data_IF_801349399797
#
_entry.id   IF_801349399797
#
_cell.length_a   1.000
_cell.length_b   1.000
_cell.length_c   1.000
_cell.angle_alpha   90.00
_cell.angle_beta   90.00
_cell.angle_gamma   90.00
#
_symmetry.space_group_name_H-M   'P 1'
#
loop_
_entity.id
_entity.type
_entity.pdbx_description
1 polymer ?
#
# COMPACT_ATOMS: atom_id res chain seq x y z
N UNK A 1 25.65 -2.27 42.28
CA UNK A 1 25.07 -3.27 42.86
C UNK A 1 25.53 -4.69 41.75
N UNK A 2 25.59 -6.03 42.35
CA UNK A 2 26.14 -6.84 42.01
C UNK A 2 24.82 -7.49 40.78
N UNK A 3 25.59 -7.73 39.00
CA UNK A 3 24.44 -8.10 37.99
C UNK A 3 24.28 -9.37 38.50
N UNK A 4 22.52 -10.03 38.51
CA UNK A 4 22.46 -11.33 39.16
C UNK A 4 23.12 -12.50 38.74
N UNK A 5 23.03 -13.95 38.92
CA UNK A 5 24.00 -14.79 38.16
C UNK A 5 22.67 -15.71 37.39
N UNK A 6 21.78 -15.76 38.01
CA UNK A 6 20.78 -16.47 36.97
C UNK A 6 19.14 -15.72 37.27
N UNK A 7 18.73 -15.67 35.47
CA UNK A 7 17.74 -14.77 35.77
C UNK A 7 16.47 -15.74 34.70
N UNK A 8 15.12 -15.71 35.31
CA UNK A 8 14.16 -16.09 34.44
C UNK A 8 13.53 -15.47 33.02
N UNK A 9 13.41 -15.98 31.99
CA UNK A 9 13.21 -14.90 31.01
C UNK A 9 11.57 -15.51 30.23
N UNK A 10 10.77 -14.40 30.92
CA UNK A 10 9.71 -14.71 30.10
C UNK A 10 9.44 -14.94 29.05
N UNK A 11 8.58 -16.14 28.20
CA UNK A 11 8.46 -15.75 26.81
C UNK A 11 6.98 -16.29 26.36
N UNK A 12 6.62 -15.79 25.00
CA UNK A 12 5.38 -16.06 24.94
C UNK A 12 5.67 -16.76 22.91
N UNK A 13 5.09 -17.63 22.89
CA UNK A 13 4.93 -18.43 21.51
C UNK A 13 4.85 -17.53 20.60
N UNK A 14 4.94 -17.54 19.11
CA UNK A 14 5.32 -16.86 18.82
C UNK A 14 6.14 -17.30 17.34
N UNK A 15 5.77 -17.48 16.27
CA UNK A 15 6.20 -18.30 15.20
C UNK A 15 7.14 -17.44 14.41
N UNK A 16 7.27 -16.45 14.24
CA UNK A 16 8.32 -15.43 13.74
C UNK A 16 9.22 -15.14 14.08
N UNK A 17 9.07 -15.11 15.91
CA UNK A 17 10.27 -14.53 16.86
C UNK A 17 11.02 -15.32 17.70
N UNK A 18 10.25 -16.70 17.92
CA UNK A 18 10.33 -17.84 18.66
C UNK A 18 9.67 -19.29 18.17
N UNK A 19 10.21 -19.85 17.85
CA UNK A 19 9.85 -21.39 17.51
C UNK A 19 10.97 -22.39 18.30
N UNK A 20 10.32 -23.73 18.38
CA UNK A 20 10.20 -24.87 18.90
C UNK A 20 10.97 -25.50 17.42
N UNK A 21 12.34 -25.10 17.77
CA UNK A 21 13.08 -26.92 16.48
C UNK A 21 13.21 -28.22 17.05
N UNK A 22 11.80 -28.89 16.66
CA UNK A 22 12.03 -30.64 16.22
C UNK A 22 11.73 -31.24 17.58
N UNK A 23 10.78 -32.26 17.23
CA UNK A 23 10.14 -33.26 17.38
C UNK A 23 10.58 -34.54 18.29
N UNK A 24 12.28 -34.07 19.25
CA UNK A 24 12.31 -34.98 19.91
C UNK A 24 13.23 -34.28 21.33
N UNK A 25 13.30 -32.61 21.58
CA UNK A 25 13.41 -32.32 22.51
C UNK A 25 13.00 -30.74 22.08
N UNK A 26 12.94 -30.02 23.16
CA UNK A 26 12.91 -28.42 23.35
C UNK A 26 13.99 -27.58 23.30
N UNK A 27 14.45 -27.53 21.69
CA UNK A 27 15.43 -26.90 21.24
C UNK A 27 14.54 -25.63 20.98
N UNK A 28 14.43 -24.05 21.80
CA UNK A 28 14.11 -22.66 21.43
C UNK A 28 15.22 -22.21 20.02
N UNK A 29 14.22 -21.55 19.34
CA UNK A 29 14.90 -21.21 17.89
C UNK A 29 14.38 -19.57 18.30
N UNK A 30 14.72 -18.95 17.51
CA UNK A 30 14.35 -17.62 16.88
C UNK A 30 15.28 -16.00 17.27
N UNK A 31 15.01 -15.02 16.81
CA UNK A 31 16.01 -13.77 16.71
C UNK A 31 16.01 -13.77 18.80
N UNK A 32 15.00 -13.62 19.12
CA UNK A 32 14.57 -13.11 20.28
C UNK A 32 15.64 -14.13 21.88
N UNK A 33 16.08 -15.03 20.67
CA UNK A 33 16.71 -16.36 21.81
C UNK A 33 18.10 -16.33 21.13
N UNK A 34 18.46 -15.46 20.18
CA UNK A 34 19.67 -15.78 19.68
C UNK A 34 20.27 -14.28 20.27
N UNK A 35 19.15 -12.91 20.21
CA UNK A 35 19.60 -12.04 21.41
C UNK A 35 20.17 -12.09 22.92
N UNK A 36 19.00 -13.38 23.72
CA UNK A 36 19.36 -13.75 24.69
C UNK A 36 20.32 -14.42 25.07
N UNK A 37 20.92 -15.44 24.15
CA UNK A 37 22.32 -15.94 23.92
C UNK A 37 23.10 -15.09 24.23
N UNK A 38 23.12 -14.01 23.46
CA UNK A 38 24.22 -12.91 22.77
C UNK A 38 24.37 -11.87 24.45
N UNK A 39 23.13 -11.25 25.20
CA UNK A 39 22.87 -11.03 26.29
C UNK A 39 23.65 -11.77 27.60
N UNK A 40 23.52 -13.11 27.41
CA UNK A 40 23.67 -14.24 28.39
C UNK A 40 25.47 -14.18 28.46
N UNK A 41 25.84 -14.55 26.91
CA UNK A 41 27.53 -14.22 27.14
C UNK A 41 28.00 -12.77 27.76
N UNK A 42 27.39 -11.87 27.14
CA UNK A 42 28.33 -10.50 27.06
C UNK A 42 27.95 -10.10 28.75
N UNK A 43 27.16 -10.42 29.34
CA UNK A 43 26.91 -10.44 30.78
C UNK A 43 26.97 -11.35 31.79
N UNK A 44 27.18 -12.58 31.08
CA UNK A 44 28.05 -13.74 32.42
C UNK A 44 26.69 -14.09 33.00
N UNK A 45 25.38 -14.13 32.60
CA UNK A 45 24.44 -14.76 33.66
C UNK A 45 23.95 -15.94 32.89
N UNK A 46 23.02 -16.93 33.92
CA UNK A 46 22.68 -18.25 33.41
C UNK A 46 20.88 -17.79 32.88
N UNK A 47 20.53 -18.14 32.67
CA UNK A 47 18.69 -18.45 32.29
C UNK A 47 17.81 -19.40 31.95
N UNK A 48 17.04 -18.93 32.66
CA UNK A 48 15.75 -20.28 32.43
C UNK A 48 14.56 -19.52 31.70
N UNK A 49 14.07 -19.95 30.40
CA UNK A 49 13.15 -19.66 29.74
C UNK A 49 11.48 -20.22 30.10
N UNK A 50 10.82 -19.13 31.08
CA UNK A 50 9.41 -19.23 31.02
C UNK A 50 8.48 -19.19 29.66
N UNK A 51 8.00 -20.28 29.38
CA UNK A 51 7.23 -19.88 28.46
C UNK A 51 5.31 -19.33 28.75
N UNK A 52 5.15 -17.86 29.24
CA UNK A 52 3.87 -17.54 29.14
C UNK A 52 2.73 -17.40 28.19
N UNK A 53 1.49 -17.78 28.93
CA UNK A 53 0.54 -18.12 27.82
C UNK A 53 -0.37 -16.88 28.03
N UNK A 54 -1.77 -16.66 27.45
CA UNK A 54 -2.47 -15.51 27.21
C UNK A 54 -1.82 -14.13 26.74
N UNK A 55 -0.63 -14.66 25.99
CA UNK A 55 -0.35 -13.30 24.91
C UNK A 55 0.35 -12.04 25.36
N UNK A 56 0.82 -10.98 25.42
CA UNK A 56 1.48 -10.02 25.82
C UNK A 56 0.67 -9.17 27.25
N UNK A 57 -0.35 -9.29 27.59
CA UNK A 57 -1.08 -9.14 28.69
C UNK A 57 -1.45 -7.83 28.67
N UNK A 58 -2.95 -8.22 29.41
CA UNK A 58 -3.66 -7.12 29.36
C UNK A 58 -5.10 -7.58 31.05
N UNK A 59 -5.57 -6.20 31.29
CA UNK A 59 -6.05 -6.27 32.47
C UNK A 59 -7.29 -7.72 32.43
N UNK A 60 -7.67 -8.39 33.69
CA UNK A 60 -8.76 -9.26 33.80
C UNK A 60 -9.76 -8.45 33.94
N UNK A 61 -11.23 -9.22 33.96
CA UNK A 61 -12.38 -8.61 34.86
C UNK A 61 -12.22 -8.23 36.33
N UNK A 62 -11.01 -8.91 37.26
CA UNK A 62 -10.92 -8.63 37.97
C UNK A 62 -9.79 -7.95 38.76
N UNK A 63 -9.35 -7.28 37.52
CA UNK A 63 -8.57 -5.96 37.59
C UNK A 63 -6.47 -6.66 37.69
N UNK A 64 -6.79 -7.91 37.69
CA UNK A 64 -5.34 -8.40 37.54
C UNK A 64 -5.09 -8.58 36.23
N UNK A 65 -3.69 -8.34 36.10
CA UNK A 65 -2.57 -8.38 34.84
C UNK A 65 -2.58 -10.05 34.78
N UNK A 66 -3.04 -10.50 33.47
CA UNK A 66 -2.77 -11.86 33.01
C UNK A 66 -1.29 -11.91 31.76
N UNK A 67 -0.98 -12.57 31.25
CA UNK A 67 0.07 -12.91 29.98
C UNK A 67 1.55 -12.35 30.42
N UNK A 68 1.77 -11.91 29.71
CA UNK A 68 3.82 -11.88 30.10
C UNK A 68 3.89 -10.46 30.80
N UNK A 69 3.16 -9.37 30.70
CA UNK A 69 3.35 -8.17 31.72
C UNK A 69 2.99 -8.71 32.89
N UNK A 70 1.67 -9.41 32.94
CA UNK A 70 1.42 -9.98 34.37
C UNK A 70 2.33 -11.06 35.31
N UNK A 71 3.05 -12.13 34.21
CA UNK A 71 3.94 -12.75 34.83
C UNK A 71 5.03 -11.85 35.40
N UNK A 72 5.61 -10.75 34.44
CA UNK A 72 6.65 -10.05 34.90
C UNK A 72 6.32 -9.26 36.49
N UNK A 73 5.67 -8.54 36.06
CA UNK A 73 4.64 -7.74 37.60
C UNK A 73 4.74 -8.27 38.94
N UNK A 74 4.18 -9.78 38.54
CA UNK A 74 4.22 -10.70 39.75
C UNK A 74 5.83 -11.17 40.24
N UNK A 75 6.69 -10.60 39.21
CA UNK A 75 8.56 -11.42 39.77
C UNK A 75 8.37 -13.15 39.03
N UNK A 76 7.27 -13.41 38.21
CA UNK A 76 7.41 -15.38 37.78
C UNK A 76 8.60 -15.01 36.30
N UNK A 77 8.91 -13.84 36.32
CA UNK A 77 10.32 -13.64 34.95
C UNK A 77 10.52 -12.32 35.19
N UNK A 78 11.54 -12.04 35.57
CA UNK A 78 12.54 -11.49 35.65
C UNK A 78 13.04 -10.14 34.42
N UNK A 79 13.38 -11.05 33.52
CA UNK A 79 13.45 -10.37 32.33
C UNK A 79 12.46 -11.37 30.65
N UNK A 80 12.41 -10.33 29.87
CA UNK A 80 11.95 -10.86 28.51
C UNK A 80 12.71 -10.16 27.47
N UNK A 81 12.71 -10.88 26.46
CA UNK A 81 13.53 -10.67 24.77
C UNK A 81 12.25 -10.80 23.98
N UNK A 82 10.88 -11.02 24.70
CA UNK A 82 9.98 -10.78 23.25
C UNK A 82 9.76 -9.40 23.12
N UNK A 83 9.22 -9.58 21.45
CA UNK A 83 8.40 -8.62 20.98
C UNK A 83 7.24 -8.08 21.79
N UNK A 84 7.76 -6.85 22.97
CA UNK A 84 6.10 -6.40 23.31
C UNK A 84 5.86 -5.21 23.04
N UNK A 85 4.58 -4.96 22.61
CA UNK A 85 3.97 -3.72 21.92
C UNK A 85 4.18 -2.40 23.15
N UNK A 86 4.38 -1.26 23.24
CA UNK A 86 5.02 -0.18 24.15
C UNK A 86 3.75 0.29 24.18
N UNK A 87 3.16 -0.23 25.28
CA UNK A 87 1.56 0.72 25.68
C UNK A 87 1.50 1.37 27.03
N UNK A 88 0.77 2.42 26.98
CA UNK A 88 0.98 3.20 28.18
C UNK A 88 0.11 2.13 29.28
N UNK A 89 -0.73 2.13 29.34
CA UNK A 89 -1.35 0.78 30.37
C UNK A 89 0.05 -0.24 30.59
N UNK A 90 0.28 -0.71 29.90
CA UNK A 90 1.25 -1.46 30.44
C UNK A 90 3.02 -1.15 31.33
N UNK A 91 3.40 0.28 30.76
CA UNK A 91 4.09 0.95 31.56
C UNK A 91 4.11 0.34 32.98
N UNK A 92 2.85 0.75 33.26
CA UNK A 92 1.95 0.94 34.85
C UNK A 92 2.58 -0.14 35.87
N UNK A 93 2.97 -1.71 34.93
CA UNK A 93 3.25 -3.22 35.18
C UNK A 93 4.85 -3.59 35.14
N UNK A 94 5.16 -3.17 33.75
CA UNK A 94 6.76 -3.46 33.38
C UNK A 94 7.84 -2.30 32.94
N UNK A 95 8.48 -1.84 32.87
CA UNK A 95 9.33 -1.36 32.83
C UNK A 95 10.45 -1.41 31.65
N UNK A 96 10.34 -0.90 30.18
CA UNK A 96 11.19 -0.83 28.88
C UNK A 96 12.37 -0.51 29.17
N UNK A 97 13.17 -1.21 28.04
CA UNK A 97 14.41 -0.78 27.86
C UNK A 97 14.47 0.23 26.78
N UNK A 98 15.39 0.49 25.89
CA UNK A 98 15.61 1.61 24.63
C UNK A 98 15.12 0.29 23.65
N UNK A 99 13.98 0.68 22.86
CA UNK A 99 13.44 0.22 21.95
C UNK A 99 14.73 -0.25 20.51
N UNK A 100 15.25 -1.44 20.27
CA UNK A 100 16.23 -2.15 19.55
C UNK A 100 15.36 -2.31 18.04
N UNK A 101 14.42 -2.70 17.83
CA UNK A 101 13.79 -3.05 16.67
C UNK A 101 12.33 -2.21 16.74
N UNK A 102 12.06 -1.32 15.10
CA UNK A 102 10.60 -0.92 15.00
C UNK A 102 10.05 -1.36 13.98
N UNK A 103 8.60 -2.18 14.34
CA UNK A 103 7.85 -2.70 13.16
C UNK A 103 6.74 -2.11 13.17
N UNK A 104 7.03 -2.15 11.44
CA UNK A 104 5.94 -1.65 10.79
C UNK A 104 4.50 -2.11 10.83
N UNK A 105 3.77 -1.98 10.54
CA UNK A 105 2.18 -2.27 10.85
C UNK A 105 1.61 -2.35 8.91
N UNK A 106 1.46 -3.39 8.73
CA UNK A 106 0.67 -3.32 6.99
C UNK A 106 -0.10 -4.26 7.11
N UNK A 107 -0.92 -4.29 6.07
CA UNK A 107 -2.05 -5.02 5.79
C UNK A 107 -2.38 -5.75 4.12
N UNK A 108 -2.70 -6.74 4.18
CA UNK A 108 -2.41 -7.94 3.00
C UNK A 108 -3.79 -7.66 2.54
N UNK A 109 -4.09 -7.17 1.03
CA UNK A 109 -5.52 -7.55 0.22
C UNK A 109 -5.49 -8.09 -0.88
N UNK A 110 -6.42 -9.06 -1.35
CA UNK A 110 -6.66 -9.50 -2.78
C UNK A 110 -5.96 -8.15 -3.59
N UNK A 111 -5.49 -8.58 -4.99
CA UNK A 111 -4.72 -7.78 -5.62
C UNK A 111 -6.32 -7.34 -6.35
N UNK A 112 -5.80 -6.11 -6.94
CA UNK A 112 -7.47 -5.65 -7.56
C UNK A 112 -7.13 -6.34 -8.85
N UNK A 113 -8.99 -6.02 -9.19
CA UNK A 113 -8.94 -6.96 -10.44
C UNK A 113 -8.26 -5.83 -11.72
N UNK A 114 -8.10 -6.19 -13.24
CA UNK A 114 -7.78 -5.71 -14.17
C UNK A 114 -8.57 -4.95 -14.21
N UNK A 115 -8.44 -3.63 -15.03
CA UNK A 115 -9.60 -3.08 -15.78
C UNK A 115 -10.13 -3.67 -17.13
N UNK A 116 -11.29 -3.33 -17.38
CA UNK A 116 -12.47 -3.91 -18.41
C UNK A 116 -11.15 -3.67 -20.03
N UNK A 117 -10.92 -4.43 -20.77
CA UNK A 117 -10.27 -4.30 -22.02
C UNK A 117 -10.66 -2.64 -22.98
N UNK A 118 -11.76 -2.37 -22.82
CA UNK A 118 -12.20 -1.16 -24.22
C UNK A 118 -11.95 -0.03 -22.70
N UNK A 119 -11.48 -0.03 -21.49
CA UNK A 119 -11.22 1.14 -21.17
C UNK A 119 -10.06 1.38 -20.74
N UNK A 120 -9.12 0.33 -21.59
CA UNK A 120 -7.97 1.01 -21.96
C UNK A 120 -7.69 1.74 -23.25
N UNK A 121 -8.38 1.95 -23.58
CA UNK A 121 -8.43 2.56 -25.04
C UNK A 121 -8.88 3.66 -24.70
N UNK A 122 -9.48 4.54 -23.51
CA UNK A 122 -9.32 5.88 -23.15
C UNK A 122 -8.45 6.51 -22.40
N UNK A 123 -7.86 5.35 -21.22
CA UNK A 123 -7.21 5.46 -20.42
C UNK A 123 -5.86 6.66 -21.26
N UNK A 124 -5.22 6.53 -21.89
CA UNK A 124 -3.96 7.21 -22.52
C UNK A 124 -4.33 8.59 -22.57
N UNK A 125 -5.24 9.58 -22.63
CA UNK A 125 -5.24 10.93 -22.57
C UNK A 125 -6.87 11.04 -21.28
N UNK A 126 -6.20 12.21 -20.71
CA UNK A 126 -7.69 12.69 -19.46
C UNK A 126 -8.39 13.28 -20.47
N UNK A 127 -9.77 12.87 -19.64
CA UNK A 127 -11.32 13.56 -20.67
C UNK A 127 -10.70 14.91 -21.10
N UNK A 128 -10.32 16.04 -20.55
CA UNK A 128 -9.63 17.11 -20.84
C UNK A 128 -9.06 16.77 -22.14
N UNK A 129 -7.98 16.33 -22.50
CA UNK A 129 -7.09 16.47 -23.32
C UNK A 129 -8.32 15.40 -24.85
N UNK A 130 -8.85 15.05 -24.60
CA UNK A 130 -9.66 14.36 -25.30
C UNK A 130 -10.89 15.34 -25.69
N UNK A 131 -11.26 15.93 -24.78
CA UNK A 131 -12.02 17.00 -25.65
C UNK A 131 -11.40 18.31 -26.18
N UNK A 132 -10.36 18.83 -25.72
CA UNK A 132 -9.60 19.56 -26.71
C UNK A 132 -9.02 19.28 -27.95
N UNK A 133 -8.94 17.68 -28.28
CA UNK A 133 -8.49 16.89 -29.41
C UNK A 133 -9.68 17.62 -29.94
N UNK A 134 -11.19 16.89 -29.73
CA UNK A 134 -12.10 16.85 -30.79
C UNK A 134 -12.74 18.61 -31.01
N UNK A 135 -12.59 19.34 -29.85
CA UNK A 135 -12.38 21.36 -30.38
C UNK A 135 -11.30 21.50 -31.59
N UNK A 136 -10.13 20.97 -31.49
CA UNK A 136 -9.29 21.60 -32.03
C UNK A 136 -9.48 20.35 -33.48
N UNK A 137 -9.99 19.52 -33.85
CA UNK A 137 -10.37 18.80 -35.42
C UNK A 137 -11.50 19.55 -35.89
N UNK A 138 -12.41 20.30 -34.97
CA UNK A 138 -13.70 20.76 -35.08
C UNK A 138 -13.37 22.30 -35.84
N UNK A 139 -13.19 22.76 -35.26
CA UNK A 139 -12.01 24.57 -34.96
C UNK A 139 -11.26 24.80 -36.29
N UNK A 140 -10.17 24.22 -36.65
CA UNK A 140 -8.80 24.61 -37.35
C UNK A 140 -9.05 24.13 -38.66
N UNK A 141 -9.97 23.28 -39.40
CA UNK A 141 -10.81 23.01 -40.59
C UNK A 141 -11.75 23.99 -40.75
N UNK A 142 -12.52 24.27 -40.06
CA UNK A 142 -13.40 25.54 -40.14
C UNK A 142 -12.98 26.79 -40.26
N UNK A 143 -11.99 27.03 -39.82
CA UNK A 143 -11.37 28.61 -39.44
C UNK A 143 -10.44 28.67 -40.67
N UNK A 144 -9.95 27.46 -41.35
CA UNK A 144 -8.94 27.60 -42.80
C UNK A 144 -9.47 27.66 -43.85
N UNK A 145 -10.91 27.29 -44.07
CA UNK A 145 -11.72 27.03 -44.55
C UNK A 145 -12.20 28.55 -45.07
N UNK A 146 -12.67 28.84 -43.75
CA UNK A 146 -13.14 30.51 -44.20
C UNK A 146 -11.80 31.88 -44.36
N UNK A 147 -10.57 31.23 -44.04
CA UNK A 147 -9.31 32.29 -44.61
C UNK A 147 -9.24 32.16 -45.38
N UNK A 148 -8.81 30.69 -46.38
CA UNK A 148 -8.29 30.36 -47.43
C UNK A 148 -8.92 29.90 -48.92
N UNK A 149 -10.24 28.92 -48.27
CA UNK A 149 -10.12 28.07 -49.44
C UNK A 149 -12.22 28.07 -49.16
N UNK A 150 -12.21 29.54 -49.66
CA UNK A 150 -13.87 29.66 -49.52
C UNK A 150 -14.52 28.69 -50.68
N UNK A 151 -13.96 28.48 -52.04
CA UNK A 151 -14.66 27.64 -52.83
C UNK A 151 -14.45 26.18 -52.95
N UNK A 152 -14.43 25.62 -51.82
CA UNK A 152 -13.62 24.04 -51.27
C UNK A 152 -14.89 23.34 -50.41
N UNK A 153 -15.67 22.19 -50.69
CA UNK A 153 -16.19 21.88 -49.85
C UNK A 153 -15.64 21.70 -47.93
N UNK A 154 -15.93 21.76 -47.27
CA UNK A 154 -15.74 21.32 -46.23
C UNK A 154 -15.42 20.13 -45.60
N UNK A 155 -16.39 19.20 -46.23
CA UNK A 155 -15.89 18.05 -46.16
C UNK A 155 -14.65 17.20 -46.56
N UNK A 156 -14.46 17.98 -47.84
CA UNK A 156 -13.12 17.35 -48.37
C UNK A 156 -12.11 17.58 -47.36
N UNK A 157 -11.90 19.06 -47.46
CA UNK A 157 -10.66 19.75 -46.81
C UNK A 157 -10.89 18.88 -45.16
N UNK A 158 -11.88 18.52 -44.65
CA UNK A 158 -12.06 17.89 -43.16
C UNK A 158 -11.29 16.10 -43.28
N UNK A 159 -11.83 15.70 -44.40
CA UNK A 159 -11.51 14.32 -44.70
C UNK A 159 -9.39 14.28 -45.43
N UNK A 160 -8.97 15.17 -46.03
CA UNK A 160 -7.96 15.47 -46.16
C UNK A 160 -6.67 15.93 -45.04
N UNK A 161 -7.38 16.58 -44.13
CA UNK A 161 -6.60 17.08 -42.83
C UNK A 161 -6.58 16.03 -41.72
N UNK A 162 -7.64 15.02 -41.40
CA UNK A 162 -7.26 13.61 -40.68
C UNK A 162 -6.66 12.40 -41.51
N UNK A 163 -7.16 12.53 -42.47
CA UNK A 163 -6.37 11.37 -43.73
C UNK A 163 -5.01 11.20 -43.65
N UNK A 164 -4.09 11.67 -43.01
CA UNK A 164 -2.92 12.28 -43.49
C UNK A 164 -2.58 11.48 -44.70
N UNK A 165 -3.83 11.84 -45.80
CA UNK A 165 -3.42 11.29 -47.24
C UNK A 165 -2.77 12.49 -48.10
N UNK A 166 -2.28 12.42 -48.80
CA UNK A 166 -2.14 13.13 -50.08
C UNK A 166 -2.52 14.51 -50.15
N UNK A 167 -2.32 15.66 -49.47
CA UNK A 167 -3.04 16.93 -49.42
C UNK A 167 -3.54 17.50 -51.71
N UNK A 168 -5.12 17.75 -51.73
CA UNK A 168 -5.13 18.04 -53.03
C UNK A 168 -3.93 18.90 -53.51
N UNK A 169 -3.65 17.87 -54.58
CA UNK A 169 -2.53 18.89 -55.67
C UNK A 169 -2.68 20.51 -55.57
N UNK A 170 -4.08 21.22 -55.62
CA UNK A 170 -4.45 22.55 -55.90
C UNK A 170 -4.27 23.46 -54.80
N UNK A 171 -3.42 23.02 -54.01
CA UNK A 171 -2.79 23.82 -52.85
C UNK A 171 -2.03 25.45 -53.11
N UNK A 172 -2.43 26.09 -53.14
CA UNK A 172 -1.85 27.98 -52.76
C UNK A 172 -0.27 27.55 -52.26
N UNK A 173 0.84 27.99 -53.51
CA UNK A 173 2.23 27.78 -52.75
C UNK A 173 2.52 28.94 -51.93
N UNK A 174 1.94 29.13 -51.20
CA UNK A 174 2.34 30.38 -50.18
C UNK A 174 3.10 29.77 -48.64
N UNK A 175 4.37 30.78 -48.58
CA UNK A 175 4.99 29.95 -47.64
C UNK A 175 4.50 29.86 -45.97
N UNK A 176 3.60 30.77 -45.29
CA UNK A 176 2.77 30.51 -44.46
C UNK A 176 1.89 28.83 -44.25
N UNK A 177 1.42 29.20 -45.14
CA UNK A 177 0.40 27.90 -45.63
C UNK A 177 1.06 26.91 -45.34
N UNK A 178 2.47 26.66 -46.26
CA UNK A 178 3.52 25.19 -45.64
C UNK A 178 4.07 25.31 -43.88
N UNK A 179 4.11 26.23 -43.79
CA UNK A 179 4.52 26.56 -42.14
C UNK A 179 3.38 25.77 -41.51
N UNK A 180 1.89 26.26 -41.75
CA UNK A 180 0.76 25.75 -41.01
C UNK A 180 0.62 24.31 -40.83
N UNK A 181 0.69 24.40 -41.98
CA UNK A 181 0.36 22.44 -42.28
C UNK A 181 1.30 21.69 -42.03
N UNK A 182 2.69 22.13 -42.25
CA UNK A 182 3.68 21.39 -41.53
C UNK A 182 3.15 21.27 -40.00
N UNK A 183 3.01 22.45 -39.37
CA UNK A 183 3.21 22.00 -37.91
C UNK A 183 2.14 21.22 -37.32
N UNK A 184 0.75 21.52 -38.36
CA UNK A 184 -0.76 20.71 -37.72
C UNK A 184 -0.31 18.84 -38.26
N UNK A 185 0.44 18.85 -39.21
CA UNK A 185 0.79 17.73 -39.25
C UNK A 185 2.13 16.55 -38.40
N UNK A 186 3.02 17.84 -37.81
CA UNK A 186 3.56 17.32 -36.76
C UNK A 186 3.13 17.19 -35.27
N UNK A 187 2.35 18.19 -35.23
CA UNK A 187 0.99 17.80 -33.89
C UNK A 187 0.74 16.28 -34.15
N UNK A 188 0.02 16.13 -34.86
CA UNK A 188 -0.47 14.75 -35.40
C UNK A 188 0.02 13.85 -35.16
N UNK A 189 1.49 13.67 -35.52
CA UNK A 189 1.89 12.45 -35.70
C UNK A 189 2.82 12.77 -34.36
N UNK A 190 2.92 13.95 -33.44
CA UNK A 190 3.35 13.58 -32.03
C UNK A 190 1.85 13.07 -31.34
N UNK A 191 0.69 13.13 -31.21
CA UNK A 191 -0.44 13.06 -30.79
C UNK A 191 -0.67 11.37 -30.86
N UNK A 192 0.09 10.83 -32.01
CA UNK A 192 -0.36 9.63 -32.54
C UNK A 192 0.56 8.61 -31.96
N UNK A 193 1.71 8.85 -31.97
CA UNK A 193 2.69 8.53 -30.96
C UNK A 193 2.76 8.50 -29.59
N UNK A 194 2.41 9.42 -28.89
CA UNK A 194 1.88 9.45 -27.51
C UNK A 194 0.63 8.31 -27.39
N UNK A 195 -0.14 8.44 -28.41
CA UNK A 195 -1.20 7.33 -27.94
C UNK A 195 -1.11 6.44 -28.48
N UNK A 196 -0.21 5.55 -28.76
CA UNK A 196 0.31 4.69 -29.29
C UNK A 196 1.10 4.03 -28.37
N UNK A 197 1.97 4.75 -28.15
CA UNK A 197 3.31 4.36 -26.53
C UNK A 197 2.56 4.35 -25.54
N UNK A 198 1.75 4.98 -25.28
CA UNK A 198 1.34 4.96 -23.78
C UNK A 198 -0.18 3.69 -23.61
N UNK A 199 -1.02 3.46 -25.13
CA UNK A 199 -1.48 2.09 -25.29
C UNK A 199 -0.65 0.92 -24.87
N UNK A 200 0.44 0.96 -26.06
CA UNK A 200 1.29 -0.24 -25.75
C UNK A 200 2.02 -0.22 -24.33
N UNK A 201 2.07 0.68 -23.53
CA UNK A 201 2.74 0.66 -22.37
C UNK A 201 1.65 0.09 -21.24
N UNK A 202 0.28 0.20 -21.96
CA UNK A 202 -0.71 -0.75 -20.68
C UNK A 202 -1.49 -1.81 -20.95
N UNK A 203 -0.88 -2.24 -22.39
CA UNK A 203 -0.61 -3.42 -22.89
C UNK A 203 0.45 -4.81 -22.59
N UNK A 204 1.11 -3.85 -22.41
CA UNK A 204 2.44 -4.61 -21.57
C UNK A 204 2.09 -4.83 -20.02
N UNK A 205 1.66 -3.56 -19.57
CA UNK A 205 1.15 -3.92 -17.87
C UNK A 205 -0.41 -3.42 -18.08
N UNK A 206 -1.12 -4.63 -17.72
CA UNK A 206 -2.63 -4.09 -17.35
C UNK A 206 -2.87 -3.03 -16.39
N UNK A 207 -3.41 -2.26 -16.50
CA UNK A 207 -3.93 -0.89 -15.69
C UNK A 207 -5.01 -1.60 -14.72
N UNK A 208 -4.27 -1.97 -13.26
CA UNK A 208 -5.66 -2.18 -12.07
C UNK A 208 -6.76 -0.50 -11.83
N UNK A 209 -7.61 -1.71 -11.32
CA UNK A 209 -8.54 -0.90 -10.53
C UNK A 209 -7.93 -0.24 -9.63
N UNK A 210 -8.01 1.21 -8.90
CA UNK A 210 -7.20 1.66 -7.54
C UNK A 210 -7.75 0.15 -6.01
N UNK A 211 -6.76 -0.29 -5.63
CA UNK A 211 -6.92 -0.94 -4.11
C UNK A 211 -6.86 -0.05 -3.39
N UNK A 212 -7.21 -0.70 -1.84
CA UNK A 212 -7.32 0.08 -0.75
C UNK A 212 -5.72 0.26 -0.37
N UNK A 213 -5.24 1.17 -0.19
CA UNK A 213 -4.22 1.74 -0.05
C UNK A 213 -3.64 1.59 1.69
N UNK A 214 -4.59 2.84 1.87
CA UNK A 214 -4.53 3.39 3.34
C UNK A 214 -5.69 2.68 4.80
N UNK A 215 -5.48 2.95 5.98
CA UNK A 215 -6.29 2.45 6.53
C UNK A 215 -7.93 2.93 6.37
N UNK A 216 -7.72 4.19 6.14
CA UNK A 216 -8.75 5.18 5.72
C UNK A 216 -9.84 4.50 4.26
N UNK A 217 -8.47 4.14 3.75
CA UNK A 217 -9.35 3.76 2.02
C UNK A 217 -10.28 2.19 2.92
N UNK A 218 -9.48 1.60 3.83
CA UNK A 218 -9.87 0.55 4.15
C UNK A 218 -11.24 0.62 4.64
N UNK A 219 -11.08 1.08 6.29
CA UNK A 219 -12.35 1.36 6.92
C UNK A 219 -13.51 1.59 5.59
N UNK A 220 -13.36 2.86 4.82
CA UNK A 220 -14.16 3.07 3.75
C UNK A 220 -14.73 2.08 3.17
N UNK A 221 -14.13 0.90 2.87
CA UNK A 221 -14.13 -0.15 2.12
C UNK A 221 -14.82 -1.58 3.00
N UNK A 222 -14.65 -1.24 4.34
CA UNK A 222 -15.40 -2.34 5.64
C UNK A 222 -16.78 -1.98 5.79
N UNK A 223 -16.80 -0.39 6.24
CA UNK A 223 -18.27 0.27 6.42
C UNK A 223 -19.18 -0.12 4.54
N UNK A 224 -18.56 0.01 3.68
CA UNK A 224 -19.04 -0.41 2.19
C UNK A 224 -19.57 -1.88 2.21
N UNK A 225 -19.11 -2.83 3.46
CA UNK A 225 -19.38 -3.90 2.62
C UNK A 225 -18.53 -4.99 2.40
N UNK A 226 -17.74 -4.22 1.08
CA UNK A 226 -16.66 -4.77 0.20
C UNK A 226 -15.93 -6.07 0.58
N UNK A 227 -15.10 -5.43 2.07
CA UNK A 227 -14.31 -6.13 2.30
C UNK A 227 -14.48 -6.59 4.07
N UNK A 228 -13.90 -7.52 4.32
CA UNK A 228 -13.76 -8.01 5.92
C UNK A 228 -12.62 -7.99 6.16
N UNK A 229 -12.22 -7.32 7.35
CA UNK A 229 -10.98 -7.01 8.19
C UNK A 229 -11.34 -8.65 9.07
N UNK A 230 -9.85 -8.99 8.79
CA UNK A 230 -9.12 -10.53 9.80
C UNK A 230 -8.09 -10.14 10.22
N UNK A 231 -8.01 -10.87 11.73
CA UNK A 231 -6.64 -10.50 12.53
C UNK A 231 -7.02 -11.78 13.37
N UNK A 232 -5.55 -12.82 13.64
CA UNK A 232 -5.70 -13.16 14.90
C UNK A 232 -6.22 -12.48 16.04
N UNK A 233 -6.79 -14.00 16.69
CA UNK A 233 -7.48 -13.76 18.27
C UNK A 233 -5.85 -13.19 19.67
N UNK A 234 -6.01 -12.08 20.01
CA UNK A 234 -5.47 -11.58 20.97
C UNK A 234 -3.94 -11.25 20.58
N UNK A 235 -4.07 -10.44 18.75
CA UNK A 235 -3.24 -9.36 18.38
C UNK A 235 -3.68 -8.14 19.13
N UNK A 236 -2.72 -7.36 19.79
CA UNK A 236 -2.48 -5.73 19.89
C UNK A 236 -3.12 -4.77 19.02
N UNK A 237 -2.91 -5.63 17.60
CA UNK A 237 -3.50 -4.44 16.81
C UNK A 237 -4.93 -4.25 16.57
N UNK A 238 -5.81 -5.44 16.74
CA UNK A 238 -7.21 -5.26 17.12
C UNK A 238 -7.77 -4.27 17.77
N UNK A 239 -7.21 -4.89 19.26
CA UNK A 239 -7.55 -3.72 20.51
C UNK A 239 -7.38 -2.23 19.86
N UNK A 240 -6.35 -2.08 19.29
CA UNK A 240 -6.01 -0.47 18.71
C UNK A 240 -6.45 -0.38 17.63
N UNK A 241 -6.77 -0.75 16.80
CA UNK A 241 -8.24 -0.59 16.00
C UNK A 241 -9.20 0.12 16.12
N UNK A 242 -9.81 -0.78 17.09
CA UNK A 242 -11.54 -0.78 17.79
C UNK A 242 -11.20 0.15 18.79
N UNK A 243 -10.51 0.42 19.57
CA UNK A 243 -9.92 1.46 20.74
C UNK A 243 -9.90 2.94 19.73
N UNK A 244 -9.00 2.99 18.82
CA UNK A 244 -8.56 4.63 18.32
C UNK A 244 -9.50 5.50 18.31
N UNK A 245 -9.24 6.68 19.20
CA UNK A 245 -10.26 7.83 18.94
C UNK A 245 -10.49 8.53 17.62
N UNK A 246 -9.22 8.38 16.61
CA UNK A 246 -9.02 9.08 15.59
C UNK A 246 -10.00 8.07 14.47
N UNK A 247 -11.10 9.17 13.95
CA UNK A 247 -12.49 8.24 13.18
C UNK A 247 -11.80 8.14 12.11
N UNK A 248 -10.56 8.01 11.24
CA UNK A 248 -9.14 7.56 10.38
C UNK A 248 -9.33 6.33 10.43
N UNK A 249 -9.11 5.81 11.88
CA UNK A 249 -8.27 4.41 12.11
C UNK A 249 -9.12 3.54 13.15
N UNK A 250 -10.62 4.44 13.24
CA UNK A 250 -11.55 2.86 13.96
C UNK A 250 -11.95 1.85 13.05
N UNK A 251 -12.04 0.86 13.10
CA UNK A 251 -12.70 -0.19 12.91
C UNK A 251 -13.81 -1.19 13.03
N UNK A 252 -14.82 -0.45 12.51
CA UNK A 252 -16.08 -0.94 13.03
C UNK A 252 -16.52 -2.37 13.61
N UNK A 253 -15.79 -3.24 12.62
CA UNK A 253 -15.75 -4.55 12.50
C UNK A 253 -14.67 -5.57 12.27
N UNK A 254 -14.40 -6.38 13.43
CA UNK A 254 -12.86 -7.18 13.05
C UNK A 254 -13.60 -8.24 13.49
N UNK A 255 -13.21 -9.32 12.50
CA UNK A 255 -13.07 -10.58 12.12
C UNK A 255 -11.89 -11.47 13.00
N UNK A 256 -12.30 -12.37 14.10
CA UNK A 256 -10.91 -12.91 14.54
C UNK A 256 -11.02 -14.29 13.68
N UNK A 257 -9.65 -14.47 13.26
CA UNK A 257 -9.43 -15.86 13.11
C UNK A 257 -8.58 -16.89 13.62
#
# INVERSE_FOLDING_TARGET
>A
MQFPSHLTVGMIFSNTFYYDSRRNGSVYAGIDVQLLKLLSEKLNFQYTINIVKDGYGKVNENGSWIGLAGAMGRGEADISTVYCPLLEERTQVIDYSMPYYTVERTFATAIPKPLPRYYVLLLPFQVQVWIAFLVSVLLVPNVLQQAIFRKQSWTDYFINLISCNDMPRRVENKLSFRVFNGSWLLSDTIMRFTYTTVILSFLTVTPRSRGVRNVHDLANAIEKGNFRYIELKGSVNAEFLIQSDSPDYVLRSVTYC
#
